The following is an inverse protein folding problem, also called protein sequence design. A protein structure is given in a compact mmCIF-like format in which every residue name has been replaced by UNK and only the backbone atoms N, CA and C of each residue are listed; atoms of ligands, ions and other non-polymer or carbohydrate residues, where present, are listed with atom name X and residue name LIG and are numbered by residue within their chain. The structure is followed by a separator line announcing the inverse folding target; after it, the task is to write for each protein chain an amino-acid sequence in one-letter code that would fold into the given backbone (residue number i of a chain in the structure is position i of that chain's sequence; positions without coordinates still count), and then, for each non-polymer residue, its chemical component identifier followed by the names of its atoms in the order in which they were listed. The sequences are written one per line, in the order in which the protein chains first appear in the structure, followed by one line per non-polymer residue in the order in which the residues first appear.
data_IF_599077388933
#
_entry.id   IF_599077388933
#
_cell.length_a   1.000
_cell.length_b   1.000
_cell.length_c   1.000
_cell.angle_alpha   90.00
_cell.angle_beta   90.00
_cell.angle_gamma   90.00
#
_symmetry.space_group_name_H-M   'P 1'
#
loop_
_entity.id
_entity.type
_entity.pdbx_description
1 polymer ?
#
# COMPACT_ATOMS: atom_id res chain seq x y z
N UNK A 1 14.54 33.12 -18.09
CA UNK A 1 14.92 31.91 -18.36
C UNK A 1 13.27 31.59 -17.65
N UNK A 2 12.82 31.33 -18.69
CA UNK A 2 11.49 30.36 -18.32
C UNK A 2 12.08 29.07 -16.99
N UNK A 3 11.40 29.18 -15.79
CA UNK A 3 11.56 28.45 -14.79
C UNK A 3 11.37 26.91 -14.85
N UNK A 4 11.83 26.02 -15.64
CA UNK A 4 11.81 25.02 -15.92
C UNK A 4 11.28 24.32 -14.13
N UNK A 5 9.75 24.37 -14.13
CA UNK A 5 8.73 23.92 -13.04
C UNK A 5 8.80 22.49 -13.46
N UNK A 6 10.24 21.57 -12.56
CA UNK A 6 10.49 20.47 -12.58
C UNK A 6 9.11 19.74 -12.94
N UNK A 7 9.28 18.44 -13.40
CA UNK A 7 8.15 17.82 -13.55
C UNK A 7 7.69 16.56 -12.08
N UNK A 8 7.58 17.53 -11.09
CA UNK A 8 7.06 16.95 -9.92
C UNK A 8 5.10 16.97 -10.09
N UNK A 9 5.09 16.02 -11.40
CA UNK A 9 4.22 15.45 -11.39
C UNK A 9 2.78 15.37 -10.27
N UNK A 10 2.08 16.18 -10.07
CA UNK A 10 1.11 16.59 -9.19
C UNK A 10 0.50 15.33 -8.58
N UNK A 11 1.69 14.50 -7.28
CA UNK A 11 1.05 13.38 -7.24
C UNK A 11 0.06 12.86 -6.76
N UNK A 12 -1.29 12.68 -7.14
CA UNK A 12 -2.89 12.43 -6.60
C UNK A 12 -2.69 11.45 -5.78
N UNK A 13 -2.90 11.51 -4.32
CA UNK A 13 -3.08 10.54 -3.25
C UNK A 13 -4.37 9.94 -3.65
N UNK A 14 -4.40 8.45 -4.12
CA UNK A 14 -5.21 7.67 -4.22
C UNK A 14 -5.95 6.70 -3.26
N UNK A 15 -4.80 6.51 -2.11
CA UNK A 15 -5.21 6.53 -1.10
C UNK A 15 -4.16 6.45 0.25
N UNK A 16 -5.15 6.23 1.57
CA UNK A 16 -3.73 6.90 2.62
C UNK A 16 -4.98 6.06 3.44
N UNK A 17 -3.76 5.52 4.81
CA UNK A 17 -4.91 4.82 5.87
C UNK A 17 -3.55 5.22 7.25
N UNK A 18 -4.31 5.33 8.44
CA UNK A 18 -3.14 5.04 9.79
C UNK A 18 -3.09 3.81 9.69
N UNK A 19 -2.42 2.80 10.59
CA UNK A 19 -1.57 1.86 10.84
C UNK A 19 -1.61 1.58 11.78
N UNK A 20 -0.62 2.94 13.00
CA UNK A 20 -0.35 3.12 14.11
C UNK A 20 -0.06 4.45 14.28
N UNK A 21 -0.14 4.36 15.65
CA UNK A 21 0.47 6.35 16.07
C UNK A 21 0.95 6.98 15.08
N UNK A 22 2.10 6.48 14.93
CA UNK A 22 2.93 7.15 13.99
C UNK A 22 3.31 6.45 12.81
N UNK A 23 2.08 6.17 12.08
CA UNK A 23 2.55 5.00 10.86
C UNK A 23 0.91 5.60 9.80
N UNK A 24 1.55 6.41 8.88
CA UNK A 24 0.86 6.47 7.62
C UNK A 24 1.39 6.29 6.22
N UNK A 25 0.45 5.17 5.81
CA UNK A 25 0.08 5.25 4.44
C UNK A 25 -0.45 5.75 3.50
N UNK A 26 0.47 6.35 2.06
CA UNK A 26 -0.12 6.79 1.21
C UNK A 26 0.23 6.25 -0.31
N UNK A 27 -0.68 5.91 -0.84
CA UNK A 27 -0.56 5.37 -2.72
C UNK A 27 -1.21 6.50 -3.31
N UNK A 28 -0.06 6.58 -4.49
CA UNK A 28 0.09 7.81 -5.66
C UNK A 28 -0.31 7.20 -6.91
N UNK A 29 -1.05 7.37 -7.25
CA UNK A 29 -1.15 7.28 -8.97
C UNK A 29 -1.28 8.30 -10.09
N UNK A 30 -0.09 7.75 -10.92
CA UNK A 30 -0.37 7.78 -12.61
C UNK A 30 1.20 6.83 -12.54
N UNK A 31 0.32 5.75 -13.86
CA UNK A 31 1.63 4.53 -14.16
C UNK A 31 2.27 4.18 -13.32
N UNK A 32 2.44 4.51 -12.11
CA UNK A 32 3.78 4.08 -11.29
C UNK A 32 2.96 3.74 -9.55
N UNK A 33 2.25 3.03 -8.93
CA UNK A 33 2.31 3.14 -7.93
C UNK A 33 3.26 3.48 -6.64
N UNK A 34 3.58 4.82 -6.37
CA UNK A 34 4.57 5.15 -4.88
C UNK A 34 3.45 4.72 -3.68
N UNK A 35 4.23 3.83 -3.22
CA UNK A 35 3.77 3.88 -1.53
C UNK A 35 4.76 5.03 -0.46
N UNK A 36 4.13 5.48 0.36
CA UNK A 36 4.95 6.12 1.11
C UNK A 36 4.59 5.94 2.81
N UNK A 37 5.28 5.13 3.53
CA UNK A 37 5.18 5.11 4.82
C UNK A 37 6.21 6.41 5.35
N UNK A 38 5.06 7.27 6.28
CA UNK A 38 5.78 8.02 7.09
C UNK A 38 5.73 8.01 8.70
N UNK A 39 6.89 7.88 9.14
CA UNK A 39 6.87 8.01 10.85
C UNK A 39 7.10 9.51 11.39
N UNK A 40 5.69 9.24 12.24
CA UNK A 40 6.40 10.79 12.84
C UNK A 40 7.56 11.06 13.27
N UNK A 41 8.09 12.19 12.90
CA UNK A 41 9.27 12.45 12.87
C UNK A 41 10.91 12.94 12.04
N UNK A 42 10.67 11.13 11.48
CA UNK A 42 11.52 11.31 10.02
C UNK A 42 10.94 9.49 9.76
N UNK A 43 11.54 9.33 8.22
CA UNK A 43 12.16 8.39 7.31
C UNK A 43 10.68 8.04 6.49
N UNK A 44 10.82 8.41 5.66
CA UNK A 44 9.89 8.18 4.26
C UNK A 44 10.84 7.10 3.51
N UNK A 45 9.64 5.67 3.51
CA UNK A 45 10.32 4.63 2.88
C UNK A 45 9.20 4.95 1.54
N UNK A 46 9.85 4.21 -0.18
CA UNK A 46 9.57 4.87 -0.81
C UNK A 46 9.78 3.28 -1.65
N UNK A 47 8.66 2.92 -1.82
CA UNK A 47 8.68 1.32 -2.45
C UNK A 47 7.50 1.47 -3.82
N UNK A 48 8.04 0.73 -4.78
CA UNK A 48 8.04 0.48 -6.26
C UNK A 48 7.59 -0.87 -6.22
N UNK A 49 6.55 -1.24 -5.93
CA UNK A 49 5.83 -2.63 -5.16
C UNK A 49 5.13 -3.52 -5.91
N UNK A 50 4.43 -2.71 -6.39
CA UNK A 50 3.27 -2.93 -7.72
C UNK A 50 2.93 -2.20 -8.97
N UNK A 51 3.41 -3.33 -9.95
CA UNK A 51 3.32 -2.95 -11.37
C UNK A 51 2.25 -2.17 -11.68
N UNK A 52 1.16 -2.52 -10.82
CA UNK A 52 -0.14 -1.59 -11.31
C UNK A 52 -0.98 -0.96 -10.46
N UNK A 53 -1.61 -0.28 -10.21
CA UNK A 53 -2.69 0.55 -9.40
C UNK A 53 -2.95 -0.07 -8.18
N UNK A 54 -2.59 0.57 -7.23
CA UNK A 54 -3.26 -0.35 -5.78
C UNK A 54 -4.78 -0.10 -5.90
N UNK A 55 -5.62 -0.80 -5.41
CA UNK A 55 -6.43 -0.71 -5.43
C UNK A 55 -7.05 -0.87 -3.91
N UNK A 56 -6.66 -1.32 -2.78
CA UNK A 56 -7.06 -1.00 -1.52
C UNK A 56 -5.40 -1.30 -0.44
N UNK A 57 -6.03 -0.25 0.14
CA UNK A 57 -5.01 -0.64 1.78
C UNK A 57 -5.75 -1.20 2.89
N UNK A 58 -5.65 -1.94 3.56
CA UNK A 58 -6.01 -2.49 4.75
C UNK A 58 -5.04 -2.24 6.13
N UNK A 59 -5.74 -2.53 7.28
CA UNK A 59 -4.76 -2.58 8.24
C UNK A 59 -5.48 -3.70 8.94
N UNK A 60 -4.51 -4.22 10.26
CA UNK A 60 -4.94 -5.63 10.73
C UNK A 60 -5.30 -4.84 11.72
N UNK A 61 -6.33 -5.40 12.62
CA UNK A 61 -7.14 -4.76 13.85
C UNK A 61 -6.14 -4.53 15.07
N UNK A 62 -5.34 -5.05 15.20
CA UNK A 62 -3.95 -5.12 16.05
C UNK A 62 -2.93 -4.32 15.94
N UNK A 63 -3.09 -3.39 14.21
CA UNK A 63 -1.94 -2.69 14.09
C UNK A 63 -0.60 -3.04 13.92
N UNK A 64 -0.50 -4.07 13.98
CA UNK A 64 1.10 -4.82 13.55
C UNK A 64 0.82 -4.97 12.44
N UNK A 65 0.28 -4.78 11.75
CA UNK A 65 0.87 -5.09 10.28
C UNK A 65 -0.72 -4.36 9.72
N UNK A 66 0.02 -4.16 7.86
CA UNK A 66 -1.20 -3.91 7.27
C UNK A 66 -1.05 -4.46 5.75
N UNK A 67 -1.40 -4.27 4.74
CA UNK A 67 -1.61 -5.12 3.15
C UNK A 67 -2.00 -4.07 2.19
N UNK A 68 -1.61 -3.84 1.24
CA UNK A 68 -1.45 -3.18 0.13
C UNK A 68 -1.56 -4.39 -0.81
N UNK A 69 -2.90 -4.11 -1.52
CA UNK A 69 -3.65 -4.70 -2.60
C UNK A 69 -4.02 -4.10 -3.93
N UNK A 70 -3.23 -4.74 -5.02
CA UNK A 70 -3.41 -4.44 -6.51
C UNK A 70 -4.32 -4.79 -7.67
N UNK A 71 -4.10 -4.15 -8.82
CA UNK A 71 -4.74 -4.89 -10.05
C UNK A 71 -3.64 -5.76 -10.49
N UNK A 72 -2.45 -5.24 -10.25
CA UNK A 72 -1.77 -6.43 -10.66
C UNK A 72 -1.34 -7.99 -9.91
N UNK A 73 -2.36 -8.24 -8.89
CA UNK A 73 -3.09 -9.48 -8.64
C UNK A 73 -2.46 -9.78 -7.65
N UNK A 74 -1.23 -9.03 -6.42
CA UNK A 74 -0.57 -9.03 -5.52
C UNK A 74 -0.87 -8.06 -4.43
N UNK A 75 -1.13 -9.24 -3.74
CA UNK A 75 -1.15 -8.18 -2.07
C UNK A 75 0.30 -8.12 -0.79
N UNK A 76 0.84 -7.21 -1.14
CA UNK A 76 1.87 -7.16 -0.25
C UNK A 76 1.83 -6.21 1.17
N UNK A 77 2.46 -7.56 2.12
CA UNK A 77 1.97 -7.35 3.46
C UNK A 77 3.06 -6.45 4.07
N UNK A 78 2.91 -5.56 4.86
CA UNK A 78 3.83 -4.89 6.14
C UNK A 78 4.29 -4.53 7.42
N UNK A 79 5.16 -4.97 8.03
CA UNK A 79 4.93 -4.59 9.27
C UNK A 79 4.41 -3.47 9.41
N UNK A 80 3.27 -3.35 10.61
CA UNK A 80 2.63 -1.37 11.01
C UNK A 80 3.45 -1.32 11.75
N UNK A 81 4.63 -1.51 12.43
CA UNK A 81 5.65 -0.59 13.12
C UNK A 81 6.76 0.00 12.51
N UNK A 82 7.36 -0.99 11.76
CA UNK A 82 8.32 -0.12 11.11
C UNK A 82 8.62 -0.17 9.20
N UNK A 83 6.96 -0.52 8.63
CA UNK A 83 7.01 -0.39 7.74
C UNK A 83 7.62 -1.30 6.49
N UNK A 84 8.40 -2.26 6.94
CA UNK A 84 8.96 -3.14 6.43
C UNK A 84 8.11 -4.35 5.80
N UNK A 85 8.41 -4.60 4.31
CA UNK A 85 7.66 -5.42 3.47
C UNK A 85 8.15 -7.26 4.11
N UNK A 86 6.70 -7.94 5.03
CA UNK A 86 6.81 -8.98 5.46
C UNK A 86 6.62 -10.22 4.87
N UNK A 87 5.68 -10.05 3.94
CA UNK A 87 5.37 -10.78 2.92
C UNK A 87 4.22 -10.47 1.57
N UNK A 88 4.71 -11.38 0.52
CA UNK A 88 3.51 -11.30 -0.34
C UNK A 88 2.54 -12.70 -0.63
N UNK A 89 1.49 -12.02 -0.73
CA UNK A 89 0.52 -13.04 -1.32
C UNK A 89 0.18 -12.63 -3.24
N UNK A 90 0.16 -13.43 -3.73
CA UNK A 90 -0.11 -13.57 -5.54
C UNK A 90 -1.73 -14.46 -5.33
N UNK A 91 -2.44 -14.02 -6.09
CA UNK A 91 -3.57 -14.41 -6.70
C UNK A 91 -3.30 -15.10 -8.49
N UNK A 92 -2.23 -15.09 -8.56
CA UNK A 92 -1.59 -15.30 -9.79
C UNK A 92 -1.63 -17.17 -10.01
N UNK A 93 -2.81 -17.95 -10.85
CA UNK A 93 -3.47 -19.20 -10.80
C UNK A 93 -5.28 -19.02 -10.01
N UNK A 94 -5.59 -18.28 -9.63
CA UNK A 94 -6.74 -18.05 -9.36
C UNK A 94 -7.75 -17.76 -10.39
N UNK A 95 -9.28 -17.89 -10.19
CA UNK A 95 -10.15 -17.62 -11.09
C UNK A 95 -10.10 -15.36 -11.05
N UNK A 96 -9.77 -15.23 -10.24
CA UNK A 96 -9.70 -13.48 -9.70
C UNK A 96 -8.43 -12.56 -10.81
N UNK A 97 -9.51 -12.04 -11.59
CA UNK A 97 -8.95 -11.02 -12.29
C UNK A 97 -8.41 -10.03 -11.98
N UNK A 98 -8.69 -9.48 -10.72
CA UNK A 98 -8.22 -8.29 -9.96
C UNK A 98 -8.17 -8.45 -8.68
N UNK A 99 -7.22 -8.31 -7.55
CA UNK A 99 -7.98 -7.87 -6.41
C UNK A 99 -8.81 -5.99 -6.29
N UNK A 100 -10.00 -6.74 -5.60
CA UNK A 100 -10.21 -5.14 -5.65
C UNK A 100 -11.24 -4.48 -4.49
N UNK A 101 -11.00 -5.09 -3.50
CA UNK A 101 -10.76 -4.90 -1.92
C UNK A 101 -9.85 -6.45 -0.93
N UNK A 102 -9.54 -5.62 0.06
CA UNK A 102 -9.12 -6.62 1.25
C UNK A 102 -9.52 -6.60 2.44
N UNK A 103 -9.79 -7.35 3.30
CA UNK A 103 -10.01 -7.00 5.00
C UNK A 103 -9.66 -8.20 5.62
N UNK A 104 -8.48 -7.70 6.70
CA UNK A 104 -8.42 -8.77 7.67
C UNK A 104 -9.50 -9.22 8.53
N UNK A 105 -8.80 -10.44 8.93
CA UNK A 105 -10.24 -11.55 9.94
C UNK A 105 -9.70 -10.73 11.30
N UNK A 106 -10.93 -10.53 12.02
CA UNK A 106 -10.76 -9.36 13.72
C UNK A 106 -9.59 -10.05 14.67
N UNK A 107 -9.00 -11.76 14.10
CA UNK A 107 -8.37 -11.93 14.54
C UNK A 107 -6.48 -11.93 14.27
N UNK A 108 -7.07 -11.01 13.30
CA UNK A 108 -5.17 -10.36 12.08
C UNK A 108 -4.44 -11.24 11.91
N UNK A 109 -5.45 -12.74 11.72
CA UNK A 109 -4.38 -13.71 11.27
C UNK A 109 -4.45 -14.05 9.84
N UNK A 110 -5.74 -13.95 9.33
CA UNK A 110 -6.27 -13.85 7.92
C UNK A 110 -6.28 -13.18 7.34
N UNK A 111 -6.27 -12.80 5.83
CA UNK A 111 -6.65 -11.88 4.73
C UNK A 111 -7.94 -12.24 3.87
N UNK A 112 -9.19 -11.83 3.47
CA UNK A 112 -10.29 -12.25 2.66
C UNK A 112 -9.81 -11.09 1.42
N UNK A 113 -10.03 -11.69 0.65
CA UNK A 113 -9.91 -10.84 -0.68
C UNK A 113 -10.94 -10.92 -1.44
N UNK A 114 -11.79 -9.62 -1.73
CA UNK A 114 -13.15 -9.60 -2.75
C UNK A 114 -13.06 -9.01 -4.16
#
# INVERSE_FOLDING_TARGET
GILHISQALLLIVTHYVFVHHNVAVFTYGTWETRIHISYFFQFILHFRDHSNFVTCICCASDGSKFIIVSSDKKGLTYDGKIGDKIGSISTEGGQIRSIYAVSWSLDSKHVIFY
#
